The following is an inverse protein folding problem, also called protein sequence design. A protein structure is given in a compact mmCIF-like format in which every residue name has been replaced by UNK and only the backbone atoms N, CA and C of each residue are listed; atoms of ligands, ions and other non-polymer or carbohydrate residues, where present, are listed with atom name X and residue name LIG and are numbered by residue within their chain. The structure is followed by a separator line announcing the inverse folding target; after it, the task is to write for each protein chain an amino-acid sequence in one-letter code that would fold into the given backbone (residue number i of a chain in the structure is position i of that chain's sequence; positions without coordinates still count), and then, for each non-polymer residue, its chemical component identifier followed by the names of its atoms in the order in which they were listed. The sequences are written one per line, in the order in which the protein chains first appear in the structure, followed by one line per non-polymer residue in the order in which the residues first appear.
data_IF_737222561449
#
_entry.id   IF_737222561449
#
_cell.length_a   1.000
_cell.length_b   1.000
_cell.length_c   1.000
_cell.angle_alpha   90.00
_cell.angle_beta   90.00
_cell.angle_gamma   90.00
#
_symmetry.space_group_name_H-M   'P 1'
#
loop_
_entity.id
_entity.type
_entity.pdbx_description
1 polymer ?
#
# COMPACT_ATOMS: atom_id res chain seq x y z
N UNK A 1 5.21 15.08 13.69
CA UNK A 1 4.76 15.26 13.17
C UNK A 1 4.19 14.22 11.99
N UNK A 2 3.73 13.17 12.16
CA UNK A 2 3.80 12.02 10.54
C UNK A 2 3.11 12.89 9.35
N UNK A 3 3.28 13.09 8.28
CA UNK A 3 2.94 13.13 6.70
C UNK A 3 1.52 12.83 6.73
N UNK A 4 0.00 14.02 6.93
CA UNK A 4 -1.41 13.33 6.84
C UNK A 4 -1.66 12.55 5.92
N UNK A 5 -3.12 11.49 6.08
CA UNK A 5 -2.98 10.28 4.66
C UNK A 5 -3.31 11.31 3.57
N UNK A 6 -4.17 12.31 3.68
CA UNK A 6 -4.65 12.93 2.58
C UNK A 6 -2.95 13.25 1.41
N UNK A 7 -1.93 13.56 1.73
CA UNK A 7 -1.14 13.56 1.10
C UNK A 7 -0.74 12.95 0.66
N UNK A 8 -0.48 12.02 1.39
CA UNK A 8 -0.02 10.22 0.52
C UNK A 8 -1.49 10.01 -0.61
N UNK A 9 -2.27 10.05 0.09
CA UNK A 9 -3.38 9.93 -1.35
C UNK A 9 -3.32 10.74 -1.99
N UNK A 10 -2.68 12.18 -2.65
CA UNK A 10 -3.12 13.06 -3.75
C UNK A 10 -2.01 12.94 -4.46
N UNK A 11 -0.25 11.91 -3.66
CA UNK A 11 0.72 11.41 -3.96
C UNK A 11 0.26 10.09 -4.77
N UNK A 12 -0.34 9.07 -4.50
CA UNK A 12 -0.92 7.91 -4.99
C UNK A 12 -1.55 8.31 -5.77
N UNK A 13 -2.41 9.24 -6.28
CA UNK A 13 -3.42 9.60 -7.29
C UNK A 13 -2.81 10.94 -8.44
N UNK A 14 -1.47 10.80 -8.41
CA UNK A 14 -0.82 11.87 -8.98
C UNK A 14 -0.13 10.75 -9.79
N UNK A 15 0.53 9.70 -9.35
CA UNK A 15 1.67 8.74 -9.70
C UNK A 15 0.76 7.69 -10.53
N UNK A 16 -0.77 7.35 -10.18
CA UNK A 16 -1.57 7.00 -10.79
C UNK A 16 -2.00 7.66 -12.36
N UNK A 17 -1.94 8.63 -12.00
CA UNK A 17 -2.13 9.67 -13.23
C UNK A 17 -1.63 9.59 -14.30
N UNK A 18 -0.50 9.58 -13.26
CA UNK A 18 0.95 10.31 -14.82
C UNK A 18 1.41 9.20 -15.19
N UNK A 19 1.01 7.65 -14.69
CA UNK A 19 1.51 6.11 -15.83
C UNK A 19 0.49 5.72 -16.16
N UNK A 20 -1.22 6.42 -16.44
CA UNK A 20 -2.26 6.15 -17.29
C UNK A 20 -3.12 5.15 -16.34
N UNK A 21 -3.02 4.82 -15.11
CA UNK A 21 -3.96 3.93 -14.31
C UNK A 21 -5.53 4.63 -13.93
N UNK A 22 -6.81 4.00 -14.60
CA UNK A 22 -8.11 4.26 -13.77
C UNK A 22 -8.19 4.34 -12.63
N UNK A 23 -7.44 3.92 -11.60
CA UNK A 23 -8.18 3.52 -10.60
C UNK A 23 -6.46 3.80 -9.68
N UNK A 24 -6.22 4.51 -8.27
CA UNK A 24 -5.60 4.53 -7.38
C UNK A 24 -5.88 2.48 -7.09
N UNK A 25 -5.00 2.17 -7.04
CA UNK A 25 -4.27 1.11 -5.89
C UNK A 25 -3.70 1.18 -4.98
N UNK A 26 -3.63 0.32 -3.74
CA UNK A 26 -3.07 0.10 -2.45
C UNK A 26 -1.65 0.47 -3.10
N UNK A 27 -0.92 -0.67 -4.33
CA UNK A 27 0.34 0.05 -4.75
C UNK A 27 0.85 0.88 -4.77
N UNK A 28 0.11 2.17 -5.18
CA UNK A 28 0.05 3.66 -5.27
C UNK A 28 0.52 4.00 -4.25
N UNK A 29 -0.34 3.48 -3.28
CA UNK A 29 0.00 4.11 -1.87
C UNK A 29 1.26 3.96 -1.02
N UNK A 30 1.65 2.52 -1.55
CA UNK A 30 2.64 1.96 -0.85
C UNK A 30 4.03 2.79 -1.49
N UNK A 31 3.13 3.02 -2.81
CA UNK A 31 4.77 4.07 -3.53
C UNK A 31 4.71 5.51 -3.00
N UNK A 32 3.80 5.91 -2.33
CA UNK A 32 3.68 7.31 -1.81
C UNK A 32 4.51 6.65 -0.47
N UNK A 33 4.36 6.47 -0.04
CA UNK A 33 4.39 6.04 1.62
C UNK A 33 5.96 5.45 1.38
N UNK A 34 6.40 4.92 0.63
CA UNK A 34 8.33 5.12 0.40
C UNK A 34 8.61 6.21 0.24
N UNK A 35 7.85 7.22 -0.31
CA UNK A 35 8.62 8.71 -0.76
C UNK A 35 8.98 9.33 0.47
N UNK A 36 7.56 9.07 1.10
CA UNK A 36 7.24 10.20 2.38
C UNK A 36 7.82 9.69 3.51
N UNK A 37 7.89 8.82 3.83
CA UNK A 37 7.87 7.92 4.99
C UNK A 37 8.90 6.69 5.03
N UNK A 38 9.50 6.75 4.47
CA UNK A 38 11.00 5.61 3.94
C UNK A 38 10.70 4.79 5.17
N UNK A 39 10.96 5.46 6.88
CA UNK A 39 11.47 4.49 7.98
C UNK A 39 9.96 3.72 8.39
N UNK A 40 8.56 4.21 7.99
CA UNK A 40 7.76 3.19 7.89
C UNK A 40 7.43 2.13 6.83
N UNK A 41 7.67 2.57 5.54
CA UNK A 41 7.62 1.50 4.82
C UNK A 41 9.03 0.45 4.89
N UNK A 42 9.97 0.61 5.23
CA UNK A 42 11.16 -0.14 5.80
C UNK A 42 10.68 -1.04 6.91
N UNK A 43 10.02 -0.27 7.88
CA UNK A 43 9.27 -1.29 8.80
C UNK A 43 8.67 -2.22 8.62
N UNK A 44 7.43 -2.18 7.14
CA UNK A 44 6.63 -3.49 6.49
C UNK A 44 7.85 -3.93 5.99
N UNK A 45 8.39 -4.07 5.36
CA UNK A 45 9.64 -4.90 4.59
C UNK A 45 10.32 -5.87 5.42
N UNK A 46 10.40 -5.12 6.75
CA UNK A 46 11.41 -5.64 7.47
C UNK A 46 10.71 -6.90 8.15
N UNK A 47 9.37 -6.53 8.80
CA UNK A 47 8.20 -7.13 9.58
C UNK A 47 7.56 -8.44 8.52
N UNK A 48 7.37 -8.07 7.27
CA UNK A 48 7.35 -9.18 6.24
C UNK A 48 8.63 -9.84 5.34
N UNK A 49 9.57 -9.79 5.81
CA UNK A 49 11.47 -10.26 6.29
C UNK A 49 11.32 -10.19 4.16
N UNK A 50 11.18 -9.78 3.66
CA UNK A 50 11.67 -8.80 2.50
C UNK A 50 12.62 -8.35 2.66
N UNK A 51 13.52 -8.14 1.40
CA UNK A 51 15.02 -7.18 1.36
C UNK A 51 13.80 -6.36 -0.03
N UNK A 52 14.19 -5.03 0.50
CA UNK A 52 13.94 -3.82 0.22
C UNK A 52 14.38 -3.52 -1.96
N UNK A 53 15.36 -3.38 -1.94
CA UNK A 53 15.85 -3.53 -3.37
C UNK A 53 15.22 -4.38 -4.38
N UNK A 54 14.99 -5.54 -3.96
CA UNK A 54 13.97 -6.25 -5.07
C UNK A 54 12.46 -5.97 -5.05
N UNK A 55 12.35 -5.93 -3.46
CA UNK A 55 10.60 -5.14 -3.61
C UNK A 55 10.06 -4.01 -3.88
N UNK A 56 11.31 -3.32 -4.26
CA UNK A 56 11.20 -2.15 -5.19
C UNK A 56 11.22 -2.23 -6.46
N UNK A 57 11.97 -2.97 -7.06
CA UNK A 57 12.10 -3.15 -8.19
C UNK A 57 10.82 -4.13 -8.63
N UNK A 58 9.90 -4.81 -7.91
CA UNK A 58 9.03 -5.43 -8.42
C UNK A 58 7.75 -4.23 -8.40
N UNK A 59 7.39 -3.54 -7.53
CA UNK A 59 6.88 -2.32 -6.98
C UNK A 59 6.41 -1.76 -8.62
N UNK A 60 8.23 -1.15 -8.39
CA UNK A 60 7.93 -0.09 -10.03
C UNK A 60 7.47 -1.52 -11.44
N UNK A 61 7.76 -2.21 -11.02
CA UNK A 61 7.62 -3.20 -12.29
C UNK A 61 5.72 -3.28 -12.64
N UNK A 62 5.16 -3.32 -11.30
CA UNK A 62 3.76 -3.44 -11.42
C UNK A 62 3.45 -2.18 -11.58
N UNK A 63 3.93 -0.30 -11.43
CA UNK A 63 3.35 0.43 -11.52
C UNK A 63 3.77 0.76 -13.12
N UNK A 64 4.02 0.16 -14.35
CA UNK A 64 4.85 0.70 -14.88
C UNK A 64 3.62 1.09 -15.95
N UNK A 65 4.22 2.20 -16.69
CA UNK A 65 2.77 3.28 -17.56
C UNK A 65 2.41 1.62 -18.53
N UNK A 66 0.83 2.32 -18.67
CA UNK A 66 0.27 1.59 -19.28
C UNK A 66 -0.06 2.27 -20.81
N UNK A 67 0.00 0.96 -21.16
CA UNK A 67 -0.13 1.51 -23.10
C UNK A 67 -2.20 1.72 -22.56
N UNK A 68 -2.52 3.08 -23.17
CA UNK A 68 -4.16 2.88 -23.50
C UNK A 68 -5.06 1.47 -23.89
N UNK A 69 -5.27 1.26 -22.94
CA UNK A 69 -6.39 0.07 -23.22
C UNK A 69 -6.56 -0.94 -22.36
N UNK A 70 -6.47 -1.01 -20.93
CA UNK A 70 -7.19 -2.29 -20.05
C UNK A 70 -6.63 -1.56 -18.33
N UNK A 71 -8.00 -1.40 -17.64
CA UNK A 71 -7.70 -2.27 -16.45
C UNK A 71 -7.49 -3.25 -16.25
N UNK A 72 -6.67 -3.86 -15.95
CA UNK A 72 -6.47 -5.46 -15.36
C UNK A 72 -7.39 -5.25 -14.28
N UNK A 73 -7.95 -7.12 -14.26
CA UNK A 73 -8.68 -7.28 -13.05
C UNK A 73 -8.19 -7.10 -11.44
N UNK A 74 -7.13 -6.78 -11.68
CA UNK A 74 -6.50 -6.31 -10.32
C UNK A 74 -6.95 -5.09 -9.66
N UNK A 75 -7.20 -4.08 -10.52
CA UNK A 75 -6.99 -2.68 -10.51
C UNK A 75 -8.04 -2.69 -9.08
N UNK A 76 -9.66 -3.51 -9.23
CA UNK A 76 -10.75 -3.05 -8.28
C UNK A 76 -10.33 -3.69 -7.41
N UNK A 77 -9.34 -4.76 -7.21
CA UNK A 77 -9.09 -5.45 -5.97
C UNK A 77 -8.03 -4.28 -5.35
N UNK A 78 -7.39 -3.77 -5.96
CA UNK A 78 -6.00 -3.19 -5.43
C UNK A 78 -6.76 -1.42 -5.00
N UNK A 79 -7.69 -1.02 -5.33
CA UNK A 79 -8.97 0.32 -5.25
C UNK A 79 -9.18 -0.13 -3.96
N UNK A 80 -9.98 -1.06 -4.15
CA UNK A 80 -11.01 -1.42 -2.74
C UNK A 80 -10.06 -1.70 -1.29
N UNK A 81 -8.60 -2.48 -1.40
CA UNK A 81 -7.73 -2.82 -0.55
C UNK A 81 -7.17 -1.35 -0.10
N UNK A 82 -7.20 -0.16 -0.93
CA UNK A 82 -6.96 1.24 -0.72
C UNK A 82 -8.12 1.84 0.34
N UNK A 83 -9.12 1.35 -0.45
CA UNK A 83 -10.43 1.59 0.29
C UNK A 83 -10.42 1.22 1.87
N UNK A 84 -10.16 0.44 2.15
CA UNK A 84 -10.18 -0.38 3.49
C UNK A 84 -8.76 0.23 4.21
N UNK A 85 -7.87 0.37 3.28
CA UNK A 85 -6.83 1.06 4.35
C UNK A 85 -6.76 2.52 4.73
N UNK A 86 -7.03 3.33 3.97
CA UNK A 86 -7.58 4.25 4.26
C UNK A 86 -8.88 4.39 5.57
N UNK A 87 -10.15 3.52 5.49
CA UNK A 87 -10.90 3.71 6.55
C UNK A 87 -10.36 2.93 7.53
N UNK A 88 -9.42 2.40 7.89
CA UNK A 88 -8.56 1.85 8.94
C UNK A 88 -8.17 2.67 9.68
N UNK A 89 -7.10 3.24 8.77
CA UNK A 89 -6.03 4.46 9.18
C UNK A 89 -7.29 5.46 9.87
N UNK A 90 -7.98 6.08 9.01
CA UNK A 90 -9.22 7.09 9.99
C UNK A 90 -9.74 6.32 11.09
N UNK A 91 -10.25 4.91 11.35
CA UNK A 91 -10.48 4.42 12.25
C UNK A 91 -9.86 4.89 13.68
N UNK A 92 -8.77 4.37 13.09
CA UNK A 92 -7.26 4.36 14.67
C UNK A 92 -7.32 5.53 15.04
N UNK A 93 -6.76 6.99 13.91
CA UNK A 93 -6.53 8.30 14.37
C UNK A 93 -8.34 8.90 15.23
N UNK A 94 -9.14 8.19 14.84
CA UNK A 94 -10.40 8.88 15.83
C UNK A 94 -10.67 7.85 16.92
N UNK A 95 -9.95 6.96 17.02
CA UNK A 95 -10.19 5.95 18.71
C UNK A 95 -9.18 6.54 19.01
N UNK A 96 -8.22 7.82 19.06
CA UNK A 96 -6.71 7.83 19.50
C UNK A 96 -7.00 9.85 19.59
N UNK A 97 -8.48 10.13 19.37
CA UNK A 97 -8.99 11.85 18.64
C UNK A 97 -7.74 12.16 18.11
N UNK A 98 -6.94 11.94 17.14
CA UNK A 98 -5.75 12.16 16.44
C UNK A 98 -6.37 12.82 14.60
N UNK A 99 -5.57 13.64 14.49
CA UNK A 99 -5.77 13.79 12.66
C UNK A 99 -5.08 12.17 12.57
N UNK A 100 -5.74 11.83 10.97
CA UNK A 100 -5.58 10.76 10.04
C UNK A 100 -3.82 10.62 9.53
N UNK A 101 -2.68 10.19 10.05
CA UNK A 101 -1.29 10.49 9.57
C UNK A 101 -0.90 9.24 9.39
N UNK A 102 0.12 8.99 8.54
CA UNK A 102 0.92 8.23 8.09
C UNK A 102 1.13 6.82 8.82
N UNK A 103 1.27 7.40 10.33
CA UNK A 103 1.55 6.03 11.27
C UNK A 103 0.43 5.32 11.64
N UNK A 104 -1.19 6.13 11.37
CA UNK A 104 -2.28 4.96 11.32
C UNK A 104 -1.98 3.97 10.46
N UNK A 105 -1.08 4.26 9.32
CA UNK A 105 -1.37 3.07 8.77
C UNK A 105 -0.55 1.95 9.09
N UNK A 106 0.08 1.75 10.25
CA UNK A 106 1.44 1.07 10.46
C UNK A 106 0.86 -0.64 10.71
N UNK A 107 -0.25 -0.55 11.59
CA UNK A 107 -0.84 -2.08 11.56
C UNK A 107 -1.78 -2.19 10.56
N UNK A 108 -2.07 -1.59 9.41
CA UNK A 108 -3.34 -1.86 8.37
C UNK A 108 -2.77 -2.95 7.17
N UNK A 109 -1.88 -3.06 6.29
CA UNK A 109 -1.77 -3.82 5.53
C UNK A 109 -2.11 -5.37 6.15
N UNK A 110 -1.34 -6.15 7.35
CA UNK A 110 -1.88 -7.44 7.76
C UNK A 110 -3.47 -7.37 8.16
N UNK A 111 -3.90 -6.59 8.21
CA UNK A 111 -5.58 -6.28 8.40
C UNK A 111 -6.15 -6.20 7.73
N UNK A 112 -5.69 -6.32 6.19
CA UNK A 112 -6.65 -5.99 5.21
C UNK A 112 -6.84 -7.44 4.70
N UNK A 113 -7.93 -7.69 3.87
CA UNK A 113 -8.24 -9.13 3.10
C UNK A 113 -7.11 -9.58 2.71
N UNK A 114 -6.14 -9.14 2.27
CA UNK A 114 -5.26 -9.48 1.45
C UNK A 114 -3.88 -8.58 1.38
N UNK A 115 -2.59 -9.51 2.02
CA UNK A 115 -1.28 -8.70 2.44
C UNK A 115 -0.71 -7.75 1.29
N UNK A 116 -0.61 -6.67 1.04
CA UNK A 116 -0.41 -6.07 -0.63
C UNK A 116 1.32 -6.71 -0.50
N UNK A 117 2.29 -6.17 0.42
CA UNK A 117 3.65 -6.92 0.76
C UNK A 117 3.47 -8.44 -0.04
N UNK A 118 2.80 -9.20 1.09
CA UNK A 118 3.04 -10.47 0.88
C UNK A 118 2.50 -11.08 -0.64
N UNK A 119 1.38 -10.60 -1.24
CA UNK A 119 1.08 -11.04 -2.31
C UNK A 119 1.98 -10.42 -3.43
N UNK A 120 2.83 -9.72 -3.28
CA UNK A 120 3.70 -8.88 -4.38
C UNK A 120 4.66 -9.85 -4.33
N UNK A 121 5.49 -10.19 -3.12
CA UNK A 121 6.34 -11.23 -2.79
C UNK A 121 5.84 -12.61 -3.55
N UNK A 122 4.62 -12.89 -3.31
CA UNK A 122 4.18 -14.13 -4.02
C UNK A 122 3.99 -14.29 -5.47
N UNK A 123 3.21 -13.11 -6.01
CA UNK A 123 3.30 -12.82 -7.88
C UNK A 123 4.48 -13.08 -8.26
N UNK A 124 6.04 -12.20 -7.75
CA UNK A 124 6.96 -11.96 -8.10
C UNK A 124 7.78 -13.25 -7.70
N UNK A 125 7.46 -14.57 -6.44
CA UNK A 125 8.65 -15.15 -6.17
C UNK A 125 10.01 -14.52 -5.44
N UNK A 126 9.79 -13.69 -4.67
CA UNK A 126 10.22 -13.02 -3.70
C UNK A 126 10.27 -14.08 -2.33
N UNK A 127 11.57 -13.81 -1.64
CA UNK A 127 11.37 -14.14 -0.47
C UNK A 127 10.67 -13.82 0.39
N UNK A 128 9.92 -13.80 1.43
CA UNK A 128 8.94 -13.28 2.56
C UNK A 128 8.82 -13.86 3.61
N UNK A 129 8.34 -13.41 4.65
CA UNK A 129 7.54 -14.22 5.83
C UNK A 129 6.33 -14.14 5.29
N UNK A 130 5.56 -15.87 5.48
CA UNK A 130 4.37 -15.96 5.77
C UNK A 130 3.21 -14.91 6.63
N UNK A 131 2.59 -14.42 6.18
CA UNK A 131 2.05 -13.22 7.82
C UNK A 131 1.16 -14.42 8.65
N UNK A 132 1.21 -14.12 9.91
CA UNK A 132 0.73 -14.90 10.72
C UNK A 132 -1.26 -14.39 10.57
N UNK A 133 -1.51 -15.31 10.50
CA UNK A 133 -3.30 -14.90 10.44
C UNK A 133 -3.71 -13.94 11.67
N UNK A 134 -4.14 -12.52 11.06
CA UNK A 134 -4.57 -11.94 11.88
C UNK A 134 -5.99 -11.61 10.90
N UNK A 135 -7.61 -11.47 12.06
CA UNK A 135 -8.83 -11.01 11.69
C UNK A 135 -8.31 -10.15 11.07
N UNK A 136 -9.23 -10.20 9.93
CA UNK A 136 -9.21 -9.00 8.85
C UNK A 136 -10.22 -7.81 9.40
N UNK A 137 -10.66 -7.02 8.86
CA UNK A 137 -11.33 -5.55 9.63
C UNK A 137 -12.63 -5.96 9.18
N UNK A 138 -13.51 -5.98 10.03
CA UNK A 138 -15.02 -6.31 10.24
C UNK A 138 -15.68 -4.86 9.54
#
# INVERSE_FOLDING_TARGET
MGTPIETLVNIAADEARRRGFRLVGIYHLLWAVRQREPELFLGWLKRAGVEEEPFIKMLEALLRPRRAGGGLPRDRLDNELLEQALTHARRVAAERSEEPQAVHLDSVLQRLREDPIFSLCQRFHLPCRIPDPVPPIS
#
